data_IF_948672632746
#
_entry.id   IF_948672632746
#
_cell.length_a   1.000
_cell.length_b   1.000
_cell.length_c   1.000
_cell.angle_alpha   90.00
_cell.angle_beta   90.00
_cell.angle_gamma   90.00
#
_symmetry.space_group_name_H-M   'P 1'
#
loop_
_entity.id
_entity.type
_entity.pdbx_description
1 polymer ?
#
# COMPACT_ATOMS: atom_id res chain seq x y z
N UNK A 1 -1.10 0.90 -14.36
CA UNK A 1 -1.55 0.78 -13.03
C UNK A 1 -1.16 1.06 -11.71
N UNK A 2 -0.39 1.74 -10.94
CA UNK A 2 0.32 0.80 -9.12
C UNK A 2 -0.33 0.91 -8.12
N UNK A 3 0.04 0.18 -7.96
CA UNK A 3 -0.50 -0.74 -6.35
C UNK A 3 0.39 -0.78 -5.60
N UNK A 4 0.30 0.42 -4.15
CA UNK A 4 1.11 -0.37 -2.89
C UNK A 4 0.61 -1.70 -2.04
N UNK A 5 1.73 -2.02 -1.40
CA UNK A 5 1.05 -2.82 -0.50
C UNK A 5 1.85 -2.44 0.79
N UNK A 6 1.05 -2.29 1.98
CA UNK A 6 1.64 -2.33 3.31
C UNK A 6 1.28 -3.68 4.32
N UNK A 7 2.85 -4.54 4.72
CA UNK A 7 2.40 -5.64 5.16
C UNK A 7 2.37 -5.68 6.94
N UNK A 8 3.09 -4.51 7.30
CA UNK A 8 3.01 -4.07 8.75
C UNK A 8 2.05 -3.55 9.57
N UNK A 9 1.38 -3.23 10.28
CA UNK A 9 0.30 -2.93 10.66
C UNK A 9 0.82 -1.41 10.94
N UNK A 10 0.12 -0.65 10.18
CA UNK A 10 0.17 0.53 10.35
C UNK A 10 -0.44 1.75 11.11
N UNK A 11 -0.11 1.91 12.44
CA UNK A 11 -0.87 2.93 13.21
C UNK A 11 -0.20 4.30 12.93
N UNK A 12 -1.22 4.82 11.57
CA UNK A 12 -0.29 6.30 11.35
C UNK A 12 0.20 7.31 12.19
N UNK A 13 -0.57 7.67 12.89
CA UNK A 13 -0.70 8.09 14.55
C UNK A 13 0.10 8.17 15.36
N UNK A 14 0.77 6.73 15.33
CA UNK A 14 2.28 6.79 16.51
C UNK A 14 3.37 6.22 14.98
N UNK A 15 3.35 6.28 13.86
CA UNK A 15 4.50 5.94 13.12
C UNK A 15 5.26 6.65 12.83
N UNK A 16 5.66 8.23 13.43
CA UNK A 16 6.47 9.25 13.21
C UNK A 16 7.90 8.56 13.53
N UNK A 17 8.68 8.22 12.66
CA UNK A 17 10.39 7.89 12.99
C UNK A 17 10.51 6.59 12.36
N UNK A 18 9.32 5.67 11.84
CA UNK A 18 9.84 4.39 12.07
C UNK A 18 9.85 4.39 10.30
N UNK A 19 11.20 3.78 9.54
CA UNK A 19 11.06 3.03 7.97
C UNK A 19 9.85 1.90 8.14
N UNK A 20 8.91 1.95 6.98
CA UNK A 20 8.17 0.91 6.46
C UNK A 20 8.53 -0.12 5.54
N UNK A 21 8.26 -0.84 5.28
CA UNK A 21 8.78 -1.27 3.61
C UNK A 21 7.58 -1.60 2.77
N UNK A 22 7.34 -0.80 1.45
CA UNK A 22 6.07 -0.70 0.69
C UNK A 22 6.39 -1.69 -0.21
N UNK A 23 5.95 -2.36 -0.80
CA UNK A 23 5.89 -3.00 -1.96
C UNK A 23 4.63 -2.54 -2.97
N UNK A 24 5.31 -2.47 -4.01
CA UNK A 24 4.92 -1.74 -4.84
C UNK A 24 4.94 -2.47 -6.54
N UNK A 25 4.07 -2.69 -7.13
CA UNK A 25 3.34 -3.51 -8.21
C UNK A 25 2.77 -2.86 -9.48
N UNK A 26 3.54 -2.51 -10.41
CA UNK A 26 3.13 -2.13 -11.83
C UNK A 26 2.46 -2.82 -12.55
N UNK A 27 1.05 -2.46 -12.45
CA UNK A 27 0.15 -3.29 -13.49
C UNK A 27 -0.09 -2.91 -15.03
N UNK A 28 -0.64 -4.05 -15.70
CA UNK A 28 -0.86 -3.28 -17.17
C UNK A 28 -1.48 -4.78 -17.91
N UNK A 29 -3.23 -4.25 -17.98
CA UNK A 29 -3.56 -5.05 -18.72
C UNK A 29 -4.15 -6.88 -17.37
N UNK A 30 -4.44 -6.28 -16.20
CA UNK A 30 -3.92 -7.66 -15.34
C UNK A 30 -2.73 -8.33 -15.19
N UNK A 31 -1.63 -7.66 -16.00
CA UNK A 31 -0.53 -8.88 -15.84
C UNK A 31 0.35 -7.58 -14.45
N UNK A 32 1.12 -8.20 -13.82
CA UNK A 32 2.30 -7.26 -13.32
C UNK A 32 3.45 -7.25 -14.19
N UNK A 33 3.77 -6.33 -14.38
CA UNK A 33 4.80 -5.72 -15.23
C UNK A 33 5.92 -5.62 -14.69
N UNK A 34 6.27 -4.69 -13.49
CA UNK A 34 7.32 -4.52 -12.45
C UNK A 34 6.89 -4.95 -11.39
N UNK A 35 7.62 -5.29 -10.12
CA UNK A 35 7.69 -5.20 -8.78
C UNK A 35 8.81 -5.48 -7.96
N UNK A 36 8.97 -4.09 -7.11
CA UNK A 36 9.44 -3.77 -6.15
C UNK A 36 9.13 -3.61 -5.12
N UNK A 37 9.98 -2.90 -4.08
CA UNK A 37 9.85 -2.31 -2.73
C UNK A 37 10.46 -0.93 -2.00
N UNK A 38 10.32 -0.38 -1.54
CA UNK A 38 10.61 0.85 -1.38
C UNK A 38 11.01 1.19 0.18
N UNK A 39 11.72 1.48 1.28
CA UNK A 39 11.22 2.46 2.51
C UNK A 39 10.96 3.69 2.49
N UNK A 40 9.69 3.33 3.17
CA UNK A 40 9.01 4.79 3.64
C UNK A 40 9.36 5.22 5.15
N UNK A 41 9.49 6.31 5.11
CA UNK A 41 9.60 7.14 6.71
C UNK A 41 8.21 7.53 6.51
N UNK A 42 7.55 7.11 7.60
CA UNK A 42 6.47 7.20 8.30
C UNK A 42 6.39 8.69 8.96
N UNK A 43 6.58 9.84 8.69
CA UNK A 43 6.19 11.50 9.14
C UNK A 43 5.00 11.37 9.55
N UNK A 44 3.93 11.72 8.84
CA UNK A 44 2.60 12.46 8.87
C UNK A 44 1.88 11.68 7.69
N UNK A 45 0.50 11.39 8.09
CA UNK A 45 -0.54 11.04 6.73
C UNK A 45 -0.25 11.78 5.75
N UNK A 46 -0.23 13.20 5.72
CA UNK A 46 0.46 13.87 4.22
C UNK A 46 1.38 13.27 3.44
N UNK A 47 2.24 13.15 4.52
CA UNK A 47 3.78 12.80 3.63
C UNK A 47 3.29 11.67 2.91
N UNK A 48 2.31 10.77 3.77
CA UNK A 48 2.60 9.22 3.11
C UNK A 48 1.89 9.29 2.12
N UNK A 49 0.63 10.56 1.88
CA UNK A 49 -0.05 10.55 0.46
C UNK A 49 0.58 11.30 -0.41
N UNK A 50 1.54 12.09 -0.36
CA UNK A 50 2.28 12.68 -1.30
C UNK A 50 2.82 11.66 -1.89
N UNK A 51 3.67 10.75 -0.64
CA UNK A 51 4.35 9.52 -1.28
C UNK A 51 3.93 9.04 -2.22
N UNK A 52 2.34 8.43 -2.10
CA UNK A 52 1.83 7.74 -3.02
C UNK A 52 1.22 8.57 -4.27
N UNK A 53 1.13 9.25 -3.96
CA UNK A 53 0.33 10.34 -5.75
C UNK A 53 1.97 10.73 -6.19
N UNK A 54 2.75 10.66 -6.10
CA UNK A 54 4.44 10.97 -6.20
C UNK A 54 4.52 9.80 -7.10
N UNK A 55 4.05 8.39 -6.88
CA UNK A 55 4.39 7.23 -7.38
C UNK A 55 3.13 6.68 -8.49
N UNK A 56 2.57 7.16 -8.47
CA UNK A 56 1.17 7.34 -9.44
C UNK A 56 0.58 6.31 -8.42
N UNK A 57 0.76 6.15 -7.67
CA UNK A 57 -0.07 4.71 -7.15
C UNK A 57 -1.54 5.54 -6.49
N UNK A 58 -2.67 4.55 -7.51
CA UNK A 58 -4.12 4.40 -7.32
C UNK A 58 -4.77 3.45 -6.43
N UNK A 59 -4.21 2.72 -5.99
CA UNK A 59 -4.72 1.48 -4.91
C UNK A 59 -3.65 0.95 -4.06
N UNK A 60 -4.16 1.12 -2.72
CA UNK A 60 -3.80 0.52 -1.88
C UNK A 60 -4.08 -0.50 -0.83
N UNK A 61 -3.32 -1.33 -0.52
CA UNK A 61 -3.89 -2.67 0.46
C UNK A 61 -3.22 -2.75 1.67
N UNK A 62 -3.85 -2.35 2.62
CA UNK A 62 -3.55 -2.01 4.24
C UNK A 62 -4.79 -1.95 5.13
N UNK A 63 -3.68 -2.21 6.44
CA UNK A 63 -4.88 -2.63 8.09
C UNK A 63 -4.51 -1.72 8.46
N UNK A 64 -5.34 -1.67 9.59
CA UNK A 64 -5.26 -0.68 10.90
C UNK A 64 -5.62 0.80 10.53
N UNK A 65 -5.72 1.42 9.00
CA UNK A 65 -6.01 2.83 9.41
C UNK A 65 -7.55 3.16 9.54
N UNK A 66 -7.59 4.15 10.63
CA UNK A 66 -9.01 4.98 10.79
C UNK A 66 -9.53 5.60 9.61
N UNK A 67 -11.12 5.96 9.72
CA UNK A 67 -11.75 6.28 8.79
C UNK A 67 -11.34 7.19 8.16
N UNK A 68 -11.03 8.15 9.27
CA UNK A 68 -10.49 9.73 8.75
C UNK A 68 -9.35 9.73 7.69
N UNK A 69 -8.73 9.08 7.70
CA UNK A 69 -7.55 8.67 7.15
C UNK A 69 -7.97 8.05 5.79
N UNK A 70 -8.92 7.26 6.12
CA UNK A 70 -9.14 6.13 4.36
C UNK A 70 -10.08 7.08 3.50
N UNK A 71 -10.57 7.92 4.60
CA UNK A 71 -11.41 9.16 3.46
C UNK A 71 -10.44 9.75 2.53
N UNK A 72 -9.52 10.86 3.23
CA UNK A 72 -8.66 11.50 3.37
C UNK A 72 -7.60 10.78 1.75
N UNK A 73 -7.47 9.94 1.61
CA UNK A 73 -6.69 8.83 0.60
C UNK A 73 -7.86 8.75 -0.40
N UNK A 74 -9.26 7.92 -0.49
CA UNK A 74 -10.42 7.94 -0.98
C UNK A 74 -10.37 9.20 -1.81
N UNK A 75 -10.40 10.24 -1.07
CA UNK A 75 -10.52 11.83 -2.02
C UNK A 75 -9.63 11.73 -2.90
N UNK A 76 -8.34 11.74 -2.08
CA UNK A 76 -7.00 12.01 -3.59
C UNK A 76 -7.24 11.03 -4.59
N UNK A 77 -8.30 10.25 -4.46
CA UNK A 77 -8.46 9.54 -5.48
C UNK A 77 -7.23 8.38 -5.73
N UNK A 78 -6.96 7.66 -4.19
CA UNK A 78 -6.68 6.22 -4.21
C UNK A 78 -7.18 5.16 -3.48
N UNK A 79 -7.68 4.30 -4.31
CA UNK A 79 -8.57 3.43 -3.68
C UNK A 79 -7.81 2.64 -2.42
N UNK A 80 -8.54 2.30 -1.42
CA UNK A 80 -7.67 1.64 -0.05
C UNK A 80 -8.96 0.54 0.48
N UNK A 81 -8.01 -0.50 0.24
CA UNK A 81 -8.23 -1.94 0.98
C UNK A 81 -7.68 -2.61 1.74
N UNK A 82 -7.93 -3.31 2.03
CA UNK A 82 -7.39 -4.38 3.65
C UNK A 82 -6.56 -5.25 2.78
N UNK A 83 -6.08 -5.69 3.76
CA UNK A 83 -5.07 -6.96 2.97
C UNK A 83 -5.57 -8.10 3.14
N UNK A 84 -6.38 -8.89 3.54
CA UNK A 84 -7.77 -9.59 3.25
C UNK A 84 -8.75 -9.45 1.33
N UNK A 85 -8.40 -8.01 1.62
CA UNK A 85 -8.79 -8.13 0.22
C UNK A 85 -7.96 -8.41 -1.40
N UNK A 86 -6.78 -8.65 -1.10
CA UNK A 86 -5.49 -9.48 -1.53
C UNK A 86 -6.03 -10.60 -2.30
N UNK A 87 -6.76 -11.47 -1.48
CA UNK A 87 -6.97 -12.98 -2.32
C UNK A 87 -8.01 -12.05 -3.74
N UNK A 88 -8.34 -11.12 -3.81
CA UNK A 88 -9.44 -11.13 -5.11
C UNK A 88 -8.33 -10.70 -6.09
N UNK A 89 -7.28 -10.88 -5.85
CA UNK A 89 -6.00 -10.56 -6.50
C UNK A 89 -5.04 -11.63 -6.55
N UNK A 90 -5.22 -12.65 -7.46
CA UNK A 90 -4.41 -13.87 -7.65
C UNK A 90 -3.19 -13.64 -7.77
N UNK A 91 -2.51 -12.54 -8.76
CA UNK A 91 -1.06 -12.09 -8.43
C UNK A 91 -0.59 -11.31 -7.49
N UNK A 92 -0.86 -10.75 -6.87
CA UNK A 92 -0.49 -10.16 -5.86
C UNK A 92 -0.31 -10.83 -4.84
N UNK A 93 -1.40 -11.96 -4.28
CA UNK A 93 -1.48 -12.80 -3.78
C UNK A 93 -0.12 -13.98 -3.79
N UNK A 94 0.31 -14.62 -4.95
CA UNK A 94 1.23 -15.13 -4.85
C UNK A 94 2.74 -14.53 -4.67
N UNK A 95 2.57 -13.55 -5.23
CA UNK A 95 3.92 -12.97 -4.70
C UNK A 95 4.41 -12.15 -3.67
N UNK A 96 3.14 -12.29 -2.72
CA UNK A 96 3.37 -12.00 -1.04
C UNK A 96 3.58 -13.40 -0.53
N UNK A 97 3.00 -14.22 -0.67
CA UNK A 97 3.58 -15.85 -0.55
C UNK A 97 4.88 -16.21 -0.80
N UNK A 98 5.30 -15.66 -2.03
CA UNK A 98 6.67 -15.81 -2.58
C UNK A 98 7.50 -15.00 -1.58
N UNK A 99 7.38 -13.40 -0.88
CA UNK A 99 8.19 -12.55 -0.42
C UNK A 99 7.96 -13.26 1.37
N UNK A 100 7.14 -14.13 1.22
CA UNK A 100 7.26 -14.50 3.13
C UNK A 100 6.26 -13.85 3.64
N UNK A 101 5.12 -13.49 3.43
CA UNK A 101 4.22 -12.62 3.82
C UNK A 101 3.04 -13.87 4.17
N UNK A 102 2.93 -14.21 5.47
CA UNK A 102 1.78 -14.82 6.13
C UNK A 102 0.50 -14.31 6.50
N UNK A 103 -0.62 -13.86 5.48
CA UNK A 103 -1.75 -13.07 5.91
C UNK A 103 -2.21 -13.25 7.27
#
# INVERSE_FOLDING_TARGET
MRFAIFLDNINLEHAAGNAKRVYLFDLFDDLIVAAGNELLFMRNANYVLLWLLSRKVICIYIDGLDESLRMLYTQAGIEVKTLSEIKDNPLLEAILFAEGGSP
#
